data_IF_049336284441
#
_entry.id   IF_049336284441
#
_cell.length_a   1.000
_cell.length_b   1.000
_cell.length_c   1.000
_cell.angle_alpha   90.00
_cell.angle_beta   90.00
_cell.angle_gamma   90.00
#
_symmetry.space_group_name_H-M   'P 1'
#
loop_
_entity.id
_entity.type
_entity.pdbx_description
1 polymer ?
#
# COMPACT_ATOMS: atom_id res chain seq x y z
N UNK A 1 12.93 3.03 7.79
CA UNK A 1 11.47 2.84 7.97
C UNK A 1 11.81 1.46 6.76
N UNK A 2 12.88 0.75 6.78
CA UNK A 2 13.12 -0.31 5.74
C UNK A 2 13.21 -1.88 5.83
N UNK A 3 12.31 -2.43 4.71
CA UNK A 3 12.10 -4.34 4.90
C UNK A 3 13.73 -4.67 5.54
N UNK A 4 13.81 -5.64 6.92
CA UNK A 4 14.42 -6.28 7.19
C UNK A 4 15.19 -6.97 6.66
N UNK A 5 16.74 -7.32 6.59
CA UNK A 5 17.92 -8.43 5.89
C UNK A 5 16.90 -9.42 5.70
N UNK A 6 16.91 -10.05 4.87
CA UNK A 6 16.39 -11.34 4.64
C UNK A 6 14.82 -11.56 4.46
N UNK A 7 13.75 -10.23 4.51
CA UNK A 7 12.57 -9.96 4.22
C UNK A 7 11.82 -10.90 3.44
N UNK A 8 10.98 -11.46 3.25
CA UNK A 8 10.24 -12.07 2.61
C UNK A 8 9.11 -11.55 2.15
N UNK A 9 7.99 -10.70 1.40
CA UNK A 9 6.78 -10.40 1.06
C UNK A 9 5.96 -11.37 1.41
N UNK A 10 4.63 -11.31 2.23
CA UNK A 10 3.66 -12.60 2.14
C UNK A 10 2.92 -11.89 0.85
N UNK A 11 2.87 -11.20 0.37
CA UNK A 11 2.39 -10.42 -1.05
C UNK A 11 2.74 -10.53 -1.89
N UNK A 12 2.37 -10.97 -3.57
CA UNK A 12 3.11 -10.46 -4.38
C UNK A 12 2.82 -8.98 -5.26
N UNK A 13 4.43 -8.44 -5.18
CA UNK A 13 4.58 -7.29 -5.90
C UNK A 13 4.37 -6.61 -6.99
N UNK A 14 4.26 -7.91 -8.28
CA UNK A 14 3.77 -8.13 -9.32
C UNK A 14 2.00 -8.25 -9.41
N UNK A 15 1.10 -8.25 -8.53
CA UNK A 15 -0.14 -7.86 -8.70
C UNK A 15 -1.03 -9.33 -8.43
N UNK A 16 -0.45 -10.79 -8.46
CA UNK A 16 -0.81 -12.38 -8.53
C UNK A 16 -0.98 -12.45 -7.24
N UNK A 17 -1.74 -10.97 -6.19
CA UNK A 17 -2.40 -11.51 -5.08
C UNK A 17 -4.07 -12.68 -4.66
N UNK A 18 -4.05 -13.05 -4.11
CA UNK A 18 -5.74 -13.80 -3.84
C UNK A 18 -6.55 -12.66 -3.24
N UNK A 19 -7.70 -12.95 -4.20
CA UNK A 19 -8.75 -12.16 -4.16
C UNK A 19 -8.87 -12.26 -2.15
N UNK A 20 -9.06 -13.00 -1.48
CA UNK A 20 -9.35 -12.32 -0.30
C UNK A 20 -8.22 -11.93 0.59
N UNK A 21 -7.14 -11.96 0.13
CA UNK A 21 -5.95 -10.31 0.49
C UNK A 21 -5.99 -9.32 0.20
N UNK A 22 -6.24 -9.35 -0.52
CA UNK A 22 -7.30 -7.95 -1.81
C UNK A 22 -7.97 -7.28 -0.18
N UNK A 23 -8.86 -8.32 -0.45
CA UNK A 23 -10.21 -7.49 -0.07
C UNK A 23 -9.96 -7.42 1.64
N UNK A 24 -8.88 -8.16 2.06
CA UNK A 24 -8.71 -7.94 3.90
C UNK A 24 -7.80 -6.41 4.21
N UNK A 25 -7.27 -6.37 2.58
CA UNK A 25 -6.26 -5.03 2.59
C UNK A 25 -7.44 -3.98 2.16
N UNK A 26 -8.34 -4.26 1.57
CA UNK A 26 -9.16 -2.88 1.28
C UNK A 26 -10.17 -2.43 2.52
N UNK A 27 -10.35 -3.47 3.85
CA UNK A 27 -11.42 -3.47 4.79
C UNK A 27 -9.98 -2.76 5.91
N UNK A 28 -9.26 -3.13 5.75
CA UNK A 28 -8.07 -2.50 6.11
C UNK A 28 -7.50 -0.65 6.30
N UNK A 29 -7.91 -0.65 4.97
CA UNK A 29 -7.17 0.78 4.26
C UNK A 29 -8.50 1.50 4.81
N UNK A 30 -9.78 1.59 5.22
CA UNK A 30 -10.58 2.08 5.38
C UNK A 30 -10.93 2.07 6.90
N UNK A 31 -10.15 1.05 7.97
CA UNK A 31 -10.09 1.26 9.12
C UNK A 31 -9.30 2.62 9.96
N UNK A 32 -10.09 3.11 10.29
CA UNK A 32 -9.71 4.33 11.09
C UNK A 32 -9.27 3.90 12.60
N UNK A 33 -9.50 2.88 13.27
CA UNK A 33 -8.89 2.15 14.32
C UNK A 33 -7.67 1.35 14.20
N UNK A 34 -6.91 1.64 12.79
CA UNK A 34 -5.41 1.77 13.09
C UNK A 34 -4.78 2.49 13.57
N UNK A 35 -5.23 3.88 13.12
CA UNK A 35 -4.63 5.13 13.80
C UNK A 35 -5.14 5.74 15.23
N UNK A 36 -4.10 6.50 15.82
CA UNK A 36 -4.48 7.26 17.51
C UNK A 36 -5.01 8.78 17.14
N UNK A 37 -5.23 9.03 15.81
CA UNK A 37 -5.75 10.37 15.81
C UNK A 37 -6.91 10.48 14.49
N UNK A 38 -7.88 8.81 14.29
CA UNK A 38 -8.83 8.69 13.78
C UNK A 38 -8.75 8.98 12.13
N UNK A 39 -7.46 8.72 10.89
CA UNK A 39 -7.05 8.81 10.02
C UNK A 39 -7.44 7.36 9.75
N UNK A 40 -7.66 6.67 8.26
CA UNK A 40 -7.18 5.85 7.44
C UNK A 40 -6.77 6.10 6.48
N UNK A 41 -6.23 4.97 5.86
CA UNK A 41 -5.54 5.65 4.70
C UNK A 41 -6.32 5.86 3.67
N UNK A 42 -7.63 5.33 3.87
CA UNK A 42 -8.82 6.12 2.91
C UNK A 42 -9.23 7.45 2.90
N UNK A 43 -8.93 8.26 4.11
CA UNK A 43 -8.83 9.90 4.82
C UNK A 43 -8.37 10.37 3.26
N UNK A 44 -7.23 10.45 3.24
CA UNK A 44 -6.56 11.07 1.99
C UNK A 44 -6.13 9.92 0.52
N UNK A 45 -6.70 8.64 0.22
CA UNK A 45 -6.44 8.43 -0.75
C UNK A 45 -7.96 7.79 -1.59
N UNK A 46 -8.97 8.09 -0.39
CA UNK A 46 -10.07 7.89 -1.47
C UNK A 46 -10.79 6.43 -0.73
N UNK A 47 -11.78 6.33 -0.55
CA UNK A 47 -12.33 4.35 -0.15
C UNK A 47 -11.90 3.42 -0.46
N UNK A 48 -11.85 3.67 -2.32
CA UNK A 48 -11.16 2.80 -3.04
C UNK A 48 -10.21 2.50 -3.17
N UNK A 49 -9.38 3.40 -3.37
CA UNK A 49 -7.72 3.46 -3.18
C UNK A 49 -7.93 4.73 -4.70
N UNK A 50 -8.60 5.09 -4.92
CA UNK A 50 -8.24 5.65 -6.14
C UNK A 50 -7.90 7.37 -6.76
N UNK A 51 -7.56 7.97 -5.69
CA UNK A 51 -7.66 9.70 -5.42
C UNK A 51 -6.31 9.87 -4.40
N UNK A 52 -5.82 11.02 -4.79
CA UNK A 52 -5.44 11.73 -3.72
C UNK A 52 -3.15 10.75 -4.26
N UNK A 53 -3.39 10.01 -5.58
CA UNK A 53 -1.94 9.75 -5.49
C UNK A 53 -1.03 10.89 -6.41
N UNK A 54 0.24 10.40 -6.57
CA UNK A 54 0.82 11.00 -7.13
C UNK A 54 0.86 10.33 -8.82
N UNK A 55 1.44 11.36 -9.94
CA UNK A 55 1.56 10.65 -11.48
C UNK A 55 2.46 9.39 -11.16
N UNK A 56 3.62 9.37 -10.57
CA UNK A 56 4.75 8.49 -10.10
C UNK A 56 3.53 7.01 -9.54
N UNK A 57 2.70 6.86 -9.47
CA UNK A 57 2.18 5.80 -8.76
C UNK A 57 1.67 5.32 -9.86
N UNK A 58 1.57 5.31 -10.91
CA UNK A 58 1.26 4.56 -12.26
C UNK A 58 2.69 3.71 -12.79
N UNK A 59 3.74 3.88 -12.19
CA UNK A 59 4.69 2.74 -11.88
C UNK A 59 4.74 1.56 -11.10
N UNK A 60 4.87 0.32 -11.43
CA UNK A 60 4.62 -0.73 -10.82
C UNK A 60 5.64 -0.95 -8.99
N UNK A 61 5.95 -1.22 -8.50
CA UNK A 61 6.55 -1.32 -7.36
C UNK A 61 7.57 -1.83 -7.25
N UNK A 62 9.01 -1.86 -6.81
CA UNK A 62 9.06 -0.15 -5.88
C UNK A 62 9.10 0.86 -7.17
N UNK A 63 8.82 1.79 -6.64
CA UNK A 63 8.73 2.82 -7.33
C UNK A 63 9.05 4.32 -6.37
N UNK A 64 9.53 5.55 -6.65
CA UNK A 64 9.64 6.38 -6.16
C UNK A 64 8.60 7.37 -5.64
N UNK A 65 7.89 7.49 -4.58
CA UNK A 65 7.21 8.24 -3.87
C UNK A 65 7.33 9.57 -3.39
N UNK A 66 7.29 10.74 -3.23
CA UNK A 66 7.51 12.08 -2.40
C UNK A 66 7.88 11.80 -1.02
N UNK A 67 7.06 11.26 -0.65
CA UNK A 67 6.69 10.99 0.89
C UNK A 67 8.10 9.86 1.43
N UNK A 68 8.33 9.16 0.82
CA UNK A 68 9.51 8.08 1.39
C UNK A 68 10.94 9.49 0.73
N UNK A 69 10.57 9.17 -0.15
CA UNK A 69 12.03 10.64 -0.05
C UNK A 69 12.30 11.63 0.53
N UNK A 70 10.97 12.22 0.13
CA UNK A 70 11.14 13.74 0.99
C UNK A 70 11.37 13.69 2.78
N UNK A 71 10.99 12.76 3.37
CA UNK A 71 10.84 12.43 5.13
C UNK A 71 11.78 11.29 5.17
N UNK A 72 12.31 10.34 4.19
CA UNK A 72 12.80 9.15 4.73
C UNK A 72 14.13 8.94 4.43
N UNK A 73 14.23 9.43 3.10
CA UNK A 73 15.40 9.36 2.61
C UNK A 73 15.41 8.03 1.50
N UNK A 74 14.36 7.65 1.12
CA UNK A 74 14.24 6.70 0.30
C UNK A 74 13.79 6.94 -1.22
N UNK A 75 14.70 6.72 -2.14
CA UNK A 75 14.71 6.87 -3.51
C UNK A 75 13.63 5.88 -4.26
N UNK A 76 13.60 4.73 -3.65
CA UNK A 76 12.33 3.92 -3.78
C UNK A 76 11.63 3.63 -2.93
N UNK A 77 9.97 3.15 -2.77
CA UNK A 77 9.44 2.20 -1.82
C UNK A 77 9.02 1.29 -2.32
N UNK A 78 8.65 0.10 -1.50
CA UNK A 78 8.35 -1.28 -1.32
C UNK A 78 7.01 -0.73 -1.02
N UNK A 79 5.70 -1.67 -1.48
CA UNK A 79 4.14 -1.46 -1.43
C UNK A 79 4.15 -1.60 0.52
N UNK A 80 4.56 -2.18 0.68
CA UNK A 80 5.10 -2.75 2.73
C UNK A 80 5.57 -1.19 2.77
N UNK A 81 6.82 -0.81 2.44
CA UNK A 81 7.11 -0.04 3.03
C UNK A 81 6.24 1.46 3.12
N UNK A 82 5.62 1.56 1.98
CA UNK A 82 4.82 2.82 1.74
C UNK A 82 3.71 2.72 3.26
N UNK A 83 3.28 1.59 3.26
CA UNK A 83 1.60 1.35 4.15
C UNK A 83 2.56 1.50 5.56
N UNK A 84 3.66 1.46 6.04
CA UNK A 84 4.66 1.80 7.27
C UNK A 84 4.88 3.06 7.24
N UNK A 85 5.25 4.00 6.26
CA UNK A 85 5.47 5.11 6.00
C UNK A 85 4.05 6.01 6.18
N UNK A 86 2.90 5.60 5.67
CA UNK A 86 1.48 6.11 5.68
C UNK A 86 1.40 5.76 7.18
N UNK A 87 1.12 4.91 7.88
CA UNK A 87 1.51 4.85 9.20
C UNK A 87 1.76 5.28 10.42
N UNK A 88 2.65 5.46 10.40
CA UNK A 88 3.80 6.90 11.31
C UNK A 88 3.61 7.53 10.91
N UNK A 89 3.83 8.33 9.44
CA UNK A 89 3.56 9.86 9.40
C UNK A 89 2.38 10.73 9.28
N UNK A 90 1.18 10.03 8.45
CA UNK A 90 0.15 10.83 8.45
C UNK A 90 -0.96 10.14 9.90
N UNK A 91 -0.79 9.15 10.12
CA UNK A 91 -2.02 8.55 11.09
C UNK A 91 -1.28 8.30 12.30
N UNK A 92 -0.52 9.11 13.04
CA UNK A 92 0.18 8.41 14.11
C UNK A 92 0.28 7.29 14.75
N UNK A 93 0.20 6.44 13.94
CA UNK A 93 -0.27 4.82 14.12
C UNK A 93 1.55 4.61 14.21
N UNK A 94 1.42 3.11 15.37
CA UNK A 94 2.50 2.00 15.27
C UNK A 94 3.03 1.32 13.67
N UNK A 95 4.36 1.22 13.44
CA UNK A 95 4.48 0.24 12.16
C UNK A 95 3.49 -1.24 12.83
N UNK A 96 3.06 -1.78 11.71
CA UNK A 96 2.50 -3.25 11.72
C UNK A 96 4.09 -4.31 12.08
N UNK A 97 3.85 -5.12 12.44
CA UNK A 97 5.23 -6.26 11.89
C UNK A 97 5.18 -6.47 10.97
N UNK A 98 6.49 -6.81 10.57
CA UNK A 98 6.90 -7.19 8.97
C UNK A 98 6.24 -8.42 8.57
N UNK A 99 6.13 -9.40 9.65
CA UNK A 99 5.42 -10.70 9.30
C UNK A 99 4.16 -11.18 9.36
N UNK A 100 3.25 -9.53 9.72
CA UNK A 100 1.99 -9.99 9.92
C UNK A 100 0.89 -10.05 8.78
N UNK A 101 0.01 -10.44 8.81
CA UNK A 101 -0.86 -10.43 7.89
C UNK A 101 -1.67 -9.07 7.67
N UNK A 102 -1.67 -8.29 8.15
CA UNK A 102 -2.07 -6.93 7.98
C UNK A 102 -1.37 -6.39 7.05
N UNK A 103 -0.12 -6.51 7.41
CA UNK A 103 1.10 -5.31 6.40
C UNK A 103 1.19 -6.52 4.89
N UNK A 104 0.77 -7.49 5.02
CA UNK A 104 0.64 -7.94 3.46
C UNK A 104 -0.80 -8.01 2.48
N UNK A 105 -1.94 -8.01 3.48
CA UNK A 105 -3.00 -7.46 3.09
C UNK A 105 -3.11 -5.75 2.56
N UNK A 106 -2.70 -5.14 3.42
CA UNK A 106 -2.11 -3.67 2.97
C UNK A 106 -1.48 -3.64 1.65
N UNK A 107 -0.45 -4.37 1.74
CA UNK A 107 0.58 -4.00 0.55
C UNK A 107 -0.25 -4.25 -0.57
N UNK A 108 -0.64 -5.25 -0.88
CA UNK A 108 -1.52 -6.35 -1.36
C UNK A 108 -2.22 -5.71 -2.33
N UNK A 109 -3.41 -5.12 -1.85
CA UNK A 109 -4.29 -3.88 -1.88
C UNK A 109 -3.96 -2.63 -2.55
N UNK A 110 -2.65 -2.24 -1.98
CA UNK A 110 -1.95 -0.72 -2.20
C UNK A 110 -1.61 -1.13 -3.91
N UNK A 111 -0.97 -2.27 -3.70
CA UNK A 111 -0.64 -2.88 -5.24
C UNK A 111 -1.42 -3.25 -6.28
N UNK A 112 -2.77 -3.52 -5.80
CA UNK A 112 -4.35 -3.58 -6.46
C UNK A 112 -4.35 -2.64 -6.72
N UNK A 113 -4.20 -1.60 -6.12
CA UNK A 113 -4.94 0.23 -6.39
C UNK A 113 -3.78 0.63 -7.40
N UNK A 114 -2.58 0.64 -7.03
CA UNK A 114 -1.50 0.76 -8.56
C UNK A 114 -1.51 0.44 -9.83
N UNK A 115 -2.20 -1.00 -9.64
CA UNK A 115 -2.19 -1.74 -11.03
C UNK A 115 -3.79 -0.90 -11.47
N UNK A 116 -4.49 -0.73 -10.84
CA UNK A 116 -6.18 -0.16 -11.38
C UNK A 116 -5.79 1.81 -11.73
N UNK A 117 -4.78 1.81 -11.23
CA UNK A 117 -4.52 3.51 -11.36
C UNK A 117 -4.16 3.37 -12.83
N UNK A 118 -2.83 2.68 -12.93
CA UNK A 118 -1.83 2.53 -14.67
C UNK A 118 -2.54 1.78 -15.39
N UNK A 119 -4.13 1.77 -15.18
CA UNK A 119 -5.02 0.81 -16.59
C UNK A 119 -4.59 -0.55 -16.96
N UNK A 120 -3.77 -1.25 -15.71
CA UNK A 120 -3.33 -2.49 -16.19
C UNK A 120 -4.47 -3.56 -15.57
N UNK A 121 -5.52 -2.70 -14.88
CA UNK A 121 -6.78 -4.38 -14.52
C UNK A 121 -7.41 -4.74 -15.71
N UNK A 122 -7.43 -4.60 -17.05
CA UNK A 122 -8.59 -4.86 -17.80
C UNK A 122 -7.88 -6.55 -18.77
N UNK A 123 -7.34 -7.43 -17.60
CA UNK A 123 -6.64 -8.28 -17.97
C UNK A 123 -7.67 -9.61 -18.20
N UNK A 124 -8.82 -9.57 -17.49
CA UNK A 124 -10.36 -10.11 -17.94
C UNK A 124 -10.63 -10.52 -18.89
N UNK A 125 -10.92 -11.06 -20.39
CA UNK A 125 -11.47 -11.20 -21.49
C UNK A 125 -12.76 -11.06 -20.64
N UNK A 126 -13.66 -10.40 -21.48
CA UNK A 126 -14.76 -10.27 -22.35
C UNK A 126 -15.35 -9.30 -22.79
N UNK A 127 -15.21 -9.47 -24.75
CA UNK A 127 -16.09 -9.49 -25.39
C UNK A 127 -17.59 -8.38 -25.58
#
# INVERSE_FOLDING_TARGET
MRRPDGYKPQYDERGNNPASLIERGEALFNDASLSTNGLSCASCHGAKGDAGFQTSFQQPFPHPVAMGTNMFGMETVHADEMVQLCMVAPMAAEPLPWDSEELAALAAYVVHAQQRFAGEVDGHCNR
#
